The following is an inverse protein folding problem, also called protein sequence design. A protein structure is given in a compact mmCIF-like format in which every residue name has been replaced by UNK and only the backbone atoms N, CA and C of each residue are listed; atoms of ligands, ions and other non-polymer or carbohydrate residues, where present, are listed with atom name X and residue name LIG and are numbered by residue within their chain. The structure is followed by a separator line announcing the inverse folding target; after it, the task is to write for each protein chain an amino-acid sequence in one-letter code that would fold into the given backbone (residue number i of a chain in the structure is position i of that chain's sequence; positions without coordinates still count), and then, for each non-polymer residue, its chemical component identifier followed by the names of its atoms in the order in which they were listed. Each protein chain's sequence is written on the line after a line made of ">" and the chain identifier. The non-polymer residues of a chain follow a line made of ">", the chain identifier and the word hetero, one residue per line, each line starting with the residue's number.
data_IF_057013364390
#
_entry.id   IF_057013364390
#
_cell.length_a   1.000
_cell.length_b   1.000
_cell.length_c   1.000
_cell.angle_alpha   90.00
_cell.angle_beta   90.00
_cell.angle_gamma   90.00
#
_symmetry.space_group_name_H-M   'P 1'
#
loop_
_entity.id
_entity.type
_entity.pdbx_description
1 polymer ?
#
# COMPACT_ATOMS: atom_id res chain seq x y z
N UNK A 1 -9.24 28.37 24.66
CA UNK A 1 -8.30 28.24 23.80
C UNK A 1 -8.31 26.57 23.20
N UNK A 2 -8.58 26.97 21.44
CA UNK A 2 -8.20 26.27 20.57
C UNK A 2 -8.60 24.88 21.29
N UNK A 3 -9.58 24.27 20.85
CA UNK A 3 -10.26 22.98 20.35
C UNK A 3 -10.24 22.90 18.70
N UNK A 4 -9.14 22.17 18.30
CA UNK A 4 -8.74 22.00 16.69
C UNK A 4 -9.94 20.39 16.47
N UNK A 5 -10.75 20.35 16.40
CA UNK A 5 -11.91 18.90 15.95
C UNK A 5 -10.59 19.04 14.59
N UNK A 6 -9.86 17.55 14.08
CA UNK A 6 -9.47 17.42 13.58
C UNK A 6 -10.29 15.79 12.85
N UNK A 7 -11.45 16.02 11.60
CA UNK A 7 -12.52 15.13 11.20
C UNK A 7 -12.30 14.03 11.66
N UNK A 8 -13.47 12.99 12.42
CA UNK A 8 -13.14 11.98 13.07
C UNK A 8 -14.01 11.60 11.83
N UNK A 9 -13.09 10.57 11.14
CA UNK A 9 -13.46 10.14 10.09
C UNK A 9 -13.46 8.75 10.68
N UNK A 10 -14.04 8.06 11.42
CA UNK A 10 -14.19 6.49 11.39
C UNK A 10 -13.83 5.80 9.91
N UNK A 11 -13.31 5.29 9.79
CA UNK A 11 -12.98 4.23 8.42
C UNK A 11 -12.85 2.68 8.76
N UNK A 12 -13.72 2.59 8.51
CA UNK A 12 -14.45 0.79 8.52
C UNK A 12 -14.23 0.04 7.94
N UNK A 13 -12.53 -0.64 7.46
CA UNK A 13 -12.37 -1.80 6.47
C UNK A 13 -13.58 -2.79 6.97
N UNK A 14 -14.00 -3.17 5.55
CA UNK A 14 -14.24 -4.53 5.07
C UNK A 14 -13.83 -5.52 5.79
N UNK A 15 -14.76 -6.72 5.89
CA UNK A 15 -15.94 -6.67 5.93
C UNK A 15 -17.18 -6.84 6.51
N UNK A 16 -18.01 -6.03 6.91
CA UNK A 16 -19.19 -6.13 7.67
C UNK A 16 -20.21 -7.41 7.87
N UNK A 17 -19.87 -8.69 6.94
CA UNK A 17 -19.96 -10.14 6.90
C UNK A 17 -19.01 -10.35 6.07
N UNK A 18 -18.89 -12.14 6.47
CA UNK A 18 -18.25 -12.85 5.44
C UNK A 18 -16.61 -12.69 5.94
N UNK A 19 -16.07 -12.87 4.61
CA UNK A 19 -14.46 -12.83 4.60
C UNK A 19 -14.37 -11.59 3.36
N UNK A 20 -13.12 -11.04 3.83
CA UNK A 20 -12.43 -9.76 2.47
C UNK A 20 -10.85 -10.00 2.79
N UNK A 21 -10.39 -9.37 1.60
CA UNK A 21 -9.06 -9.76 1.31
C UNK A 21 -8.55 -8.68 0.91
N UNK A 22 -7.06 -8.16 1.56
CA UNK A 22 -6.20 -7.47 1.29
C UNK A 22 -4.79 -7.23 0.82
N UNK A 23 -4.01 -6.96 0.07
CA UNK A 23 -2.83 -7.29 -0.73
C UNK A 23 -1.78 -6.41 0.57
N UNK A 24 -1.15 -7.11 1.42
CA UNK A 24 -0.44 -6.89 2.63
C UNK A 24 1.14 -6.31 1.70
N UNK A 25 1.76 -5.17 1.99
CA UNK A 25 3.66 -4.91 1.11
C UNK A 25 4.25 -4.42 2.69
N UNK A 26 5.79 -5.11 3.04
CA UNK A 26 6.26 -4.41 3.55
C UNK A 26 7.01 -3.57 2.56
N UNK A 27 6.78 -2.27 3.41
CA UNK A 27 7.71 -0.88 2.99
C UNK A 27 8.91 -0.39 3.84
N UNK A 28 9.71 0.24 3.64
CA UNK A 28 10.98 1.18 4.09
C UNK A 28 10.18 2.37 4.55
N UNK A 29 8.97 2.93 4.17
CA UNK A 29 9.03 3.98 4.52
C UNK A 29 7.14 3.93 4.17
N UNK A 30 6.33 4.24 5.45
CA UNK A 30 4.71 3.70 5.09
C UNK A 30 3.84 5.57 4.16
N UNK A 31 4.74 6.24 5.09
CA UNK A 31 4.23 7.82 4.05
C UNK A 31 4.69 7.89 2.92
N UNK A 32 5.82 7.60 2.40
CA UNK A 32 6.80 7.82 1.29
C UNK A 32 5.94 6.69 0.30
N UNK A 33 5.53 5.64 0.39
CA UNK A 33 5.02 4.59 -0.47
C UNK A 33 3.62 4.85 -0.53
N UNK A 34 2.50 4.90 0.27
CA UNK A 34 1.26 5.75 0.29
C UNK A 34 1.16 6.68 -0.70
N UNK A 35 1.63 7.77 -0.40
CA UNK A 35 1.89 8.81 -1.41
C UNK A 35 2.07 8.42 -2.60
N UNK A 36 3.13 7.28 -3.27
CA UNK A 36 3.47 6.87 -4.04
C UNK A 36 2.20 6.57 -5.03
N UNK A 37 1.11 5.18 -4.40
CA UNK A 37 0.14 4.64 -4.88
C UNK A 37 -0.68 6.03 -5.04
N UNK A 38 -1.07 6.34 -4.21
CA UNK A 38 -1.91 7.55 -4.60
C UNK A 38 -1.75 8.47 -5.79
N UNK A 39 -0.37 8.65 -5.61
CA UNK A 39 0.28 9.68 -7.41
C UNK A 39 0.22 8.84 -8.50
N UNK A 40 0.90 7.88 -8.25
CA UNK A 40 0.80 7.00 -9.33
C UNK A 40 -1.05 6.36 -10.02
N UNK A 41 -1.00 5.73 -8.79
CA UNK A 41 -2.21 4.86 -9.36
C UNK A 41 -3.75 5.13 -9.14
N UNK A 42 -3.40 6.48 -8.38
CA UNK A 42 -5.13 7.22 -7.62
C UNK A 42 -5.30 6.32 -6.41
N UNK A 43 -4.83 5.67 -5.87
CA UNK A 43 -5.10 4.89 -4.43
C UNK A 43 -5.44 6.04 -3.78
N UNK A 44 -6.68 5.26 -2.79
CA UNK A 44 -6.94 6.28 -2.00
C UNK A 44 -6.40 5.88 -0.79
N UNK A 45 -6.07 7.37 -0.04
CA UNK A 45 -5.34 7.02 1.46
C UNK A 45 -6.14 6.89 2.39
N UNK A 46 -6.26 6.01 3.51
CA UNK A 46 -7.06 5.57 4.49
C UNK A 46 -7.14 6.12 5.67
N UNK A 47 -5.56 5.81 5.92
CA UNK A 47 -4.75 6.00 7.09
C UNK A 47 -3.22 5.67 6.87
N UNK A 48 -2.00 6.48 7.35
CA UNK A 48 -1.10 6.59 7.06
C UNK A 48 -0.53 5.76 8.30
N UNK A 49 -1.45 5.40 9.40
CA UNK A 49 -0.74 4.79 10.09
C UNK A 49 -0.43 5.79 11.39
N UNK A 50 -0.36 4.88 12.80
CA UNK A 50 0.29 5.85 13.84
C UNK A 50 1.59 4.67 14.73
N UNK A 51 2.36 5.55 15.42
CA UNK A 51 2.86 4.68 15.72
C UNK A 51 3.91 3.23 15.46
N UNK A 52 3.02 2.15 15.84
CA UNK A 52 3.33 0.63 14.88
C UNK A 52 1.84 0.27 14.55
N UNK A 53 1.05 0.99 14.13
CA UNK A 53 -0.21 0.45 13.11
C UNK A 53 0.24 0.89 11.59
N UNK A 54 -0.34 0.32 10.79
CA UNK A 54 0.18 0.08 9.16
C UNK A 54 -0.87 1.18 8.92
N UNK A 55 -0.02 1.52 7.21
CA UNK A 55 -1.21 2.43 7.02
C UNK A 55 -2.27 1.93 5.88
N UNK A 56 -3.15 2.14 5.52
CA UNK A 56 -4.45 1.60 4.73
C UNK A 56 -4.89 1.98 3.34
N UNK A 57 -5.34 1.70 2.46
CA UNK A 57 -5.38 2.20 1.05
C UNK A 57 -6.40 1.41 0.31
N UNK A 58 -7.07 2.39 -0.16
CA UNK A 58 -7.82 1.53 -1.28
C UNK A 58 -7.25 1.73 -2.55
N UNK A 59 -6.98 0.94 -3.20
CA UNK A 59 -6.60 0.78 -4.66
C UNK A 59 -7.53 0.03 -5.39
N UNK A 60 -8.10 0.64 -6.14
CA UNK A 60 -9.25 -0.11 -7.13
C UNK A 60 -10.43 -0.79 -6.62
N UNK A 61 -10.26 -2.18 -6.72
CA UNK A 61 -11.01 -3.28 -5.96
C UNK A 61 -10.57 -4.04 -4.88
N UNK A 62 -9.19 -3.84 -4.42
CA UNK A 62 -8.25 -3.92 -3.80
C UNK A 62 -8.50 -3.20 -1.77
N UNK A 63 -8.26 -4.18 -1.01
CA UNK A 63 -7.19 -2.89 0.01
C UNK A 63 -5.99 -3.32 0.36
N UNK A 64 -4.84 -2.01 0.62
CA UNK A 64 -3.93 -2.85 1.07
C UNK A 64 -3.07 -2.49 2.26
N UNK A 65 -2.23 -3.11 2.60
CA UNK A 65 -1.79 -2.58 3.88
C UNK A 65 -0.40 -2.30 3.59
N UNK A 66 0.21 -1.30 4.15
CA UNK A 66 1.76 -1.10 4.07
C UNK A 66 2.25 -1.00 5.38
N UNK A 67 3.09 -2.14 5.71
CA UNK A 67 3.38 -1.76 6.73
C UNK A 67 5.44 -1.60 6.79
N UNK A 68 5.98 -1.57 7.85
CA UNK A 68 7.24 -1.79 7.72
C UNK A 68 7.69 -2.77 8.18
N UNK A 69 8.98 -3.72 8.22
CA UNK A 69 9.59 -4.67 8.54
C UNK A 69 9.77 -4.98 9.97
N UNK A 70 9.62 -6.13 10.07
CA UNK A 70 9.80 -6.33 11.87
C UNK A 70 11.08 -8.03 12.02
N UNK A 71 11.50 -8.11 12.75
CA UNK A 71 12.68 -8.74 13.08
C UNK A 71 12.03 -10.14 13.59
N UNK A 72 12.43 -11.28 13.94
CA UNK A 72 11.77 -12.56 14.98
C UNK A 72 11.16 -12.08 16.40
N UNK A 73 10.30 -12.73 16.75
CA UNK A 73 9.69 -12.46 17.92
C UNK A 73 10.12 -13.83 18.79
N UNK A 74 9.80 -14.19 20.50
CA UNK A 74 9.99 -15.47 20.81
C UNK A 74 9.10 -16.64 20.40
N UNK A 75 7.55 -16.18 20.02
CA UNK A 75 7.10 -16.76 19.35
C UNK A 75 7.25 -17.47 17.80
N UNK A 76 7.90 -16.57 16.80
CA UNK A 76 8.42 -17.07 15.72
C UNK A 76 10.08 -16.35 15.40
N UNK A 77 10.63 -17.18 16.00
CA UNK A 77 12.03 -16.83 16.16
C UNK A 77 13.02 -16.48 14.96
N UNK A 78 12.79 -17.54 14.10
CA UNK A 78 13.27 -17.33 12.60
C UNK A 78 12.56 -17.02 11.56
N UNK A 79 11.04 -15.96 12.26
CA UNK A 79 10.75 -14.96 10.84
C UNK A 79 11.35 -13.58 10.71
N UNK A 80 11.23 -13.16 9.75
CA UNK A 80 12.17 -11.93 9.70
C UNK A 80 10.63 -11.31 8.27
N UNK A 81 10.29 -10.22 8.80
CA UNK A 81 9.19 -9.48 7.42
C UNK A 81 9.94 -8.07 7.48
N UNK A 82 10.72 -8.62 5.71
CA UNK A 82 11.88 -7.59 5.32
C UNK A 82 11.17 -7.01 4.17
N UNK A 83 12.07 -6.08 3.89
CA UNK A 83 11.32 -4.70 3.12
C UNK A 83 11.94 -5.71 1.65
N UNK A 84 11.45 -5.69 0.44
CA UNK A 84 11.59 -5.94 -0.70
C UNK A 84 12.95 -5.70 -1.32
N UNK A 85 14.06 -6.60 -1.80
CA UNK A 85 14.64 -6.12 -2.66
C UNK A 85 14.89 -6.02 -4.16
N UNK A 86 15.17 -5.03 -4.49
CA UNK A 86 14.80 -4.82 -5.82
C UNK A 86 14.98 -5.51 -7.26
N UNK A 87 16.44 -6.49 -6.78
CA UNK A 87 16.72 -7.53 -7.46
C UNK A 87 16.21 -8.85 -7.26
N UNK A 88 15.12 -8.89 -6.11
CA UNK A 88 14.43 -10.06 -5.87
C UNK A 88 12.92 -10.41 -5.40
N UNK A 89 12.20 -10.65 -6.80
CA UNK A 89 11.25 -10.41 -6.30
C UNK A 89 9.98 -11.34 -5.66
N UNK A 90 9.34 -11.08 -4.82
CA UNK A 90 8.50 -11.82 -3.69
C UNK A 90 7.53 -11.99 -4.30
N UNK A 91 6.47 -10.85 -4.71
CA UNK A 91 5.38 -10.84 -5.02
C UNK A 91 4.91 -10.21 -6.19
N UNK A 92 3.87 -10.11 -6.81
CA UNK A 92 3.43 -9.31 -7.46
C UNK A 92 1.92 -9.12 -7.79
N UNK A 93 1.93 -7.68 -7.70
CA UNK A 93 0.25 -7.27 -7.81
C UNK A 93 0.03 -7.21 -9.27
N UNK A 94 -0.97 -8.09 -9.70
CA UNK A 94 -1.23 -7.35 -11.33
C UNK A 94 -2.42 -6.55 -11.69
N UNK A 95 -2.40 -5.70 -12.54
CA UNK A 95 -3.07 -4.85 -12.75
C UNK A 95 -3.66 -4.93 -14.14
N UNK A 96 -5.05 -5.19 -14.44
CA UNK A 96 -6.00 -5.46 -15.48
C UNK A 96 -6.54 -4.23 -16.52
N UNK A 97 -6.07 -3.84 -17.36
CA UNK A 97 -6.28 -2.22 -18.27
C UNK A 97 -6.92 -2.07 -19.37
N UNK A 98 -8.05 -2.02 -19.88
CA UNK A 98 -7.99 -1.66 -20.81
C UNK A 98 -7.35 -1.21 -22.36
N UNK A 99 -6.54 -0.02 -21.92
CA UNK A 99 -5.67 0.22 -23.04
C UNK A 99 -3.94 0.27 -22.08
N UNK A 100 -3.19 -0.39 -22.52
CA UNK A 100 -1.90 -0.50 -21.70
C UNK A 100 -1.06 0.50 -21.98
N UNK A 101 -1.33 1.20 -23.46
CA UNK A 101 -0.52 2.12 -23.87
C UNK A 101 -0.70 3.75 -23.05
N UNK A 102 -2.38 3.85 -22.86
CA UNK A 102 -2.33 4.74 -22.21
C UNK A 102 -1.97 5.00 -21.05
N UNK A 103 -2.43 3.63 -20.31
CA UNK A 103 -1.86 3.93 -18.80
C UNK A 103 -0.55 3.89 -18.31
N UNK A 104 0.44 3.51 -19.78
CA UNK A 104 1.82 3.49 -19.56
C UNK A 104 2.65 4.67 -19.35
N UNK A 105 2.21 5.81 -20.59
CA UNK A 105 2.21 6.81 -20.66
C UNK A 105 1.79 7.82 -19.00
N UNK A 106 0.32 7.57 -18.85
CA UNK A 106 -0.12 8.04 -17.76
C UNK A 106 0.77 7.85 -16.59
N UNK A 107 1.44 6.09 -16.10
CA UNK A 107 1.77 6.21 -14.83
C UNK A 107 3.30 7.06 -15.03
N UNK A 108 3.67 6.73 -16.29
CA UNK A 108 5.14 7.26 -16.08
C UNK A 108 4.91 8.45 -16.10
N UNK A 109 4.48 9.66 -16.63
CA UNK A 109 4.20 10.68 -16.37
C UNK A 109 4.07 11.38 -14.67
N UNK A 110 3.44 10.18 -14.38
CA UNK A 110 2.85 10.10 -12.63
C UNK A 110 4.06 10.12 -11.93
N UNK A 111 5.78 9.56 -12.11
CA UNK A 111 6.66 9.31 -11.58
C UNK A 111 6.66 7.58 -11.59
N UNK A 112 6.01 7.08 -12.23
CA UNK A 112 5.79 5.24 -12.27
C UNK A 112 7.46 5.13 -13.03
N UNK A 113 8.50 3.77 -12.81
CA UNK A 113 9.66 3.44 -12.68
C UNK A 113 8.90 2.19 -13.58
N UNK A 114 9.09 1.75 -15.10
CA UNK A 114 8.89 1.04 -15.55
C UNK A 114 10.44 -0.09 -15.88
N UNK A 115 10.39 -1.02 -15.52
CA UNK A 115 11.50 -2.40 -15.71
C UNK A 115 11.55 -2.37 -17.37
N UNK A 116 10.15 -2.81 -17.76
CA UNK A 116 10.35 -2.84 -19.31
C UNK A 116 8.95 -2.05 -20.03
N UNK A 117 9.06 -1.97 -20.98
CA UNK A 117 8.01 -0.84 -22.25
C UNK A 117 7.03 -1.68 -22.38
N UNK A 118 5.71 -1.95 -22.34
CA UNK A 118 4.48 -2.80 -22.66
C UNK A 118 4.28 -2.51 -24.45
#
# INVERSE_FOLDING_TARGET
>A
MSAVEIEQKSYEMPPREGVSIAQFLTVADIERSARYYERVFGARILSLGDGNAPGYLQLANIWMILNVGGGPTPDKPTVTLSVPDPNHINSFMNFRVADIQACYKLWKSRGAEFITEP
#
